data_IF_114340433181
#
_entry.id   IF_114340433181
#
_cell.length_a   1.000
_cell.length_b   1.000
_cell.length_c   1.000
_cell.angle_alpha   90.00
_cell.angle_beta   90.00
_cell.angle_gamma   90.00
#
_symmetry.space_group_name_H-M   'P 1'
#
loop_
_entity.id
_entity.type
_entity.pdbx_description
1 polymer ?
#
# COMPACT_ATOMS: atom_id res chain seq x y z
N UNK A 1 11.94 8.87 11.38
CA UNK A 1 10.55 7.71 10.61
C UNK A 1 11.18 7.62 9.39
N UNK A 2 10.24 6.83 8.52
CA UNK A 2 10.52 6.55 7.01
C UNK A 2 8.89 6.22 6.80
N UNK A 3 9.06 6.48 5.07
CA UNK A 3 7.83 6.28 4.44
C UNK A 3 7.77 5.38 3.36
N UNK A 4 6.87 4.55 3.34
CA UNK A 4 7.32 3.49 2.09
C UNK A 4 6.04 3.64 1.37
N UNK A 5 7.44 4.05 -0.10
CA UNK A 5 5.65 4.39 -1.50
C UNK A 5 5.39 2.56 -2.13
N UNK A 6 4.29 2.77 -2.62
CA UNK A 6 4.08 1.17 -3.08
C UNK A 6 3.14 1.67 -4.11
N UNK A 7 3.73 1.09 -5.60
CA UNK A 7 3.32 1.16 -6.58
C UNK A 7 2.47 0.30 -7.47
N UNK A 8 1.27 0.41 -7.01
CA UNK A 8 0.60 -1.11 -8.49
C UNK A 8 -0.12 -0.68 -9.47
N UNK A 9 1.13 -1.83 -10.66
CA UNK A 9 0.02 -1.18 -11.86
C UNK A 9 -1.03 -2.49 -12.22
N UNK A 10 -1.86 -2.16 -12.63
CA UNK A 10 -3.42 -2.84 -12.33
C UNK A 10 -3.08 -3.12 -14.09
N UNK A 11 -4.25 -4.19 -14.60
CA UNK A 11 -4.22 -4.58 -15.71
C UNK A 11 -5.38 -3.58 -16.18
N UNK A 12 -5.09 -3.11 -17.27
CA UNK A 12 -6.15 -2.09 -18.28
C UNK A 12 -7.77 -2.70 -18.03
N UNK A 13 -8.66 -1.31 -17.56
CA UNK A 13 -9.90 -1.89 -16.86
C UNK A 13 -10.04 -2.66 -15.60
N UNK A 14 -9.22 -2.53 -15.24
CA UNK A 14 -9.46 -3.34 -13.86
C UNK A 14 -9.01 -2.46 -12.27
N UNK A 15 -9.18 -1.40 -12.67
CA UNK A 15 -8.54 -0.30 -11.51
C UNK A 15 -9.65 -0.21 -10.56
N UNK A 16 -10.86 0.20 -11.56
CA UNK A 16 -12.03 0.09 -10.10
C UNK A 16 -12.75 -1.04 -9.62
N UNK A 17 -12.05 -1.76 -10.14
CA UNK A 17 -12.44 -3.22 -9.21
C UNK A 17 -11.38 -3.36 -7.94
N UNK A 18 -10.12 -3.18 -8.62
CA UNK A 18 -8.91 -3.07 -7.29
C UNK A 18 -9.30 -1.81 -6.37
N UNK A 19 -9.89 -1.16 -6.57
CA UNK A 19 -10.27 0.13 -5.61
C UNK A 19 -11.27 -0.17 -4.66
N UNK A 20 -12.43 -0.42 -5.28
CA UNK A 20 -13.71 -1.42 -4.48
C UNK A 20 -13.08 -2.48 -3.39
N UNK A 21 -11.75 -3.33 -3.83
CA UNK A 21 -11.26 -3.89 -2.66
C UNK A 21 -10.72 -3.55 -2.07
N UNK A 22 -9.92 -2.64 -2.17
CA UNK A 22 -8.81 -1.62 -0.99
C UNK A 22 -9.32 -1.30 -0.21
N UNK A 23 -11.15 -0.46 -0.62
CA UNK A 23 -11.78 -0.07 -0.04
C UNK A 23 -12.46 -0.40 1.26
N UNK A 24 -13.00 -1.38 0.34
CA UNK A 24 -14.20 -2.51 1.55
C UNK A 24 -13.38 -3.24 2.26
N UNK A 25 -11.90 -4.04 1.69
CA UNK A 25 -11.21 -5.51 2.88
C UNK A 25 -10.29 -4.21 3.10
N UNK A 26 -9.11 -4.16 2.16
CA UNK A 26 -7.66 -4.22 2.33
C UNK A 26 -7.65 -3.24 3.15
N UNK A 27 -7.48 -1.77 3.07
CA UNK A 27 -7.28 -1.01 3.96
C UNK A 27 -7.61 -0.84 5.08
N UNK A 28 -9.35 -1.35 5.44
CA UNK A 28 -9.34 -1.30 6.97
C UNK A 28 -8.21 -2.36 7.70
N UNK A 29 -8.01 -3.60 7.02
CA UNK A 29 -7.44 -4.81 7.64
C UNK A 29 -5.67 -4.06 7.55
N UNK A 30 -4.97 -3.46 6.52
CA UNK A 30 -4.11 -3.14 6.68
C UNK A 30 -3.99 -1.76 7.91
N UNK A 31 -5.11 -0.87 8.09
CA UNK A 31 -5.05 0.38 9.10
C UNK A 31 -5.10 -0.09 10.74
N UNK A 32 -5.76 -1.58 10.07
CA UNK A 32 -5.18 -2.47 11.88
C UNK A 32 -4.71 -2.50 12.77
N UNK A 33 -3.67 -3.41 11.23
CA UNK A 33 -2.59 -3.95 11.34
C UNK A 33 -1.17 -3.00 11.17
N UNK A 34 -1.15 -2.85 10.22
CA UNK A 34 0.29 -1.70 10.03
C UNK A 34 -0.08 -0.51 10.53
N UNK A 35 -1.13 0.73 10.52
CA UNK A 35 -1.09 1.71 11.13
C UNK A 35 -0.20 2.21 9.95
N UNK A 36 -0.64 4.01 10.26
CA UNK A 36 -0.15 5.01 9.57
C UNK A 36 0.29 5.16 8.06
N UNK A 37 -1.21 5.12 7.61
CA UNK A 37 -1.42 5.45 6.23
C UNK A 37 -1.73 7.07 6.15
N UNK A 38 -0.57 7.25 5.25
CA UNK A 38 -0.68 8.72 4.74
C UNK A 38 -1.43 9.35 3.55
N UNK A 39 -1.58 8.23 2.75
CA UNK A 39 -2.45 8.42 1.35
C UNK A 39 -2.66 7.62 0.98
N UNK A 40 -3.63 7.13 -0.13
CA UNK A 40 -3.88 6.48 -0.98
C UNK A 40 -4.45 7.15 -2.21
N UNK A 41 -3.61 6.87 -3.74
CA UNK A 41 -3.92 7.92 -4.50
C UNK A 41 -3.75 6.81 -5.82
N UNK A 42 -4.49 7.27 -7.08
CA UNK A 42 -4.64 7.02 -8.38
C UNK A 42 -3.86 8.46 -9.18
N UNK A 43 -3.47 7.68 -10.03
CA UNK A 43 -3.18 8.68 -11.53
C UNK A 43 -3.85 9.28 -12.05
N UNK A 44 -4.33 10.96 -12.15
CA UNK A 44 -4.79 11.04 -13.34
C UNK A 44 -4.59 11.10 -14.48
N UNK A 45 -2.99 11.80 -14.53
CA UNK A 45 -1.99 12.16 -15.76
C UNK A 45 -0.75 11.50 -15.71
N UNK A 46 -0.18 10.65 -16.30
CA UNK A 46 0.73 9.64 -15.75
C UNK A 46 0.32 8.50 -16.37
N UNK A 47 0.98 7.99 -16.08
CA UNK A 47 1.03 6.18 -16.01
C UNK A 47 -0.43 6.00 -14.86
N UNK A 48 -1.20 5.37 -16.23
CA UNK A 48 -2.74 5.18 -15.76
C UNK A 48 -2.75 3.55 -15.32
N UNK A 49 -3.75 3.69 -14.78
CA UNK A 49 -4.15 2.34 -14.43
C UNK A 49 -2.86 1.93 -13.31
N UNK A 50 -2.76 2.75 -12.22
CA UNK A 50 -1.95 2.84 -11.07
C UNK A 50 -2.87 3.34 -9.99
N UNK A 51 -2.31 2.54 -8.97
CA UNK A 51 -3.11 2.63 -7.57
C UNK A 51 -1.53 2.86 -6.44
N UNK A 52 -0.88 3.87 -6.00
CA UNK A 52 -0.10 4.09 -4.98
C UNK A 52 -0.64 4.17 -3.58
N UNK A 53 -0.06 3.81 -2.77
CA UNK A 53 -0.06 3.97 -1.22
C UNK A 53 0.98 4.32 -0.48
N UNK A 54 1.06 5.01 0.61
CA UNK A 54 2.16 5.77 1.53
C UNK A 54 1.55 5.46 2.90
N UNK A 55 2.87 4.85 3.66
CA UNK A 55 2.48 4.39 5.02
C UNK A 55 3.90 4.94 5.38
N UNK A 56 3.75 5.25 6.31
CA UNK A 56 4.63 5.49 7.29
C UNK A 56 4.60 4.85 8.38
N UNK A 57 5.97 4.70 9.29
CA UNK A 57 6.28 3.55 10.26
C UNK A 57 7.51 4.50 10.86
N UNK A 58 7.61 4.28 12.56
CA UNK A 58 9.04 4.85 13.34
C UNK A 58 9.98 4.25 12.94
N UNK A 59 10.30 3.21 12.48
CA UNK A 59 11.38 2.40 12.23
C UNK A 59 11.71 1.63 11.26
N UNK A 60 12.79 0.86 10.50
CA UNK A 60 12.57 -0.19 9.62
C UNK A 60 12.12 -1.64 10.66
N UNK A 61 12.37 -1.49 11.38
CA UNK A 61 12.22 -2.28 12.72
C UNK A 61 10.45 -2.63 12.95
N UNK A 62 10.50 -1.65 13.03
CA UNK A 62 8.53 -1.81 13.23
C UNK A 62 7.97 -2.02 11.85
N UNK A 63 8.34 -1.29 10.61
CA UNK A 63 8.07 -2.00 9.50
C UNK A 63 8.06 -3.44 9.42
N UNK A 64 9.11 -4.08 9.41
CA UNK A 64 9.27 -5.71 9.60
C UNK A 64 8.04 -6.38 10.78
N UNK A 65 8.25 -5.38 11.73
CA UNK A 65 7.29 -6.74 12.83
C UNK A 65 5.72 -6.36 12.17
N UNK A 66 5.73 -5.07 12.02
CA UNK A 66 3.98 -4.77 11.47
C UNK A 66 3.97 -5.64 9.66
N UNK A 67 4.43 -5.51 8.85
CA UNK A 67 4.53 -6.34 7.78
C UNK A 67 4.62 -7.99 8.17
N UNK A 68 5.11 -8.45 8.86
CA UNK A 68 5.41 -9.92 8.75
C UNK A 68 3.84 -10.11 9.37
N UNK A 69 3.49 -9.00 10.55
CA UNK A 69 1.97 -9.67 11.47
C UNK A 69 0.98 -9.46 10.21
N UNK A 70 1.20 -8.73 8.79
CA UNK A 70 0.14 -8.50 7.99
C UNK A 70 0.48 -9.95 7.55
N UNK A 71 1.56 -10.41 6.69
CA UNK A 71 1.84 -11.23 6.26
C UNK A 71 1.08 -12.76 6.40
N UNK A 72 1.26 -12.73 7.82
CA UNK A 72 0.61 -13.78 8.71
C UNK A 72 -0.45 -13.96 9.10
N UNK A 73 -1.46 -12.89 8.75
CA UNK A 73 -2.90 -12.84 9.05
C UNK A 73 -3.57 -13.58 7.51
N UNK A 74 -4.58 -14.35 8.31
CA UNK A 74 -5.35 -15.30 7.45
C UNK A 74 -6.07 -14.27 6.29
N UNK A 75 -6.54 -13.23 6.89
CA UNK A 75 -7.61 -12.35 6.36
C UNK A 75 -7.18 -11.91 5.13
N UNK A 76 -5.83 -11.50 5.39
CA UNK A 76 -4.74 -10.44 4.52
C UNK A 76 -4.56 -11.60 3.44
N UNK A 77 -3.99 -13.21 3.75
CA UNK A 77 -3.80 -14.13 2.38
C UNK A 77 -4.69 -14.46 2.05
N UNK A 78 -6.38 -14.40 2.22
CA UNK A 78 -7.54 -14.58 1.54
C UNK A 78 -7.99 -13.18 0.69
N UNK A 79 -7.87 -12.03 1.33
CA UNK A 79 -7.66 -10.09 0.51
C UNK A 79 -6.55 -10.80 -0.94
N UNK A 80 -5.34 -10.94 -0.66
CA UNK A 80 -4.43 -11.24 -1.62
C UNK A 80 -5.40 -12.26 -3.13
N UNK A 81 -5.85 -13.26 -2.53
CA UNK A 81 -6.66 -13.90 -3.71
C UNK A 81 -6.96 -13.21 -4.33
N UNK A 82 -7.92 -12.20 -3.93
CA UNK A 82 -8.82 -11.24 -4.50
C UNK A 82 -8.44 -10.72 -5.23
N UNK A 83 -7.19 -9.50 -4.85
CA UNK A 83 -7.02 -8.25 -5.30
C UNK A 83 -5.33 -9.25 -6.68
N UNK A 84 -4.95 -10.74 -6.46
CA UNK A 84 -3.17 -10.05 -6.77
C UNK A 84 -3.75 -10.41 -8.43
N UNK A 85 -4.75 -11.54 -8.74
CA UNK A 85 -5.18 -11.29 -10.42
C UNK A 85 -5.22 -9.49 -10.90
N UNK A 86 -5.50 -8.80 -10.60
CA UNK A 86 -6.00 -7.83 -10.68
C UNK A 86 -4.54 -6.83 -11.56
N UNK A 87 -3.34 -7.50 -10.39
CA UNK A 87 -2.14 -6.39 -10.71
C UNK A 87 -1.65 -7.10 -11.41
N UNK A 88 -0.87 -6.28 -12.33
CA UNK A 88 0.30 -6.51 -12.86
C UNK A 88 1.88 -6.83 -12.79
N UNK A 89 2.02 -5.31 -11.92
CA UNK A 89 3.09 -4.87 -11.37
C UNK A 89 3.27 -4.24 -10.64
N UNK A 90 4.44 -4.51 -9.47
CA UNK A 90 4.14 -3.63 -8.16
C UNK A 90 5.96 -3.34 -7.82
N UNK A 91 6.68 -1.79 -7.63
CA UNK A 91 7.28 -1.31 -7.40
C UNK A 91 6.94 -0.59 -5.90
N UNK A 92 8.38 -1.04 -5.09
CA UNK A 92 8.09 -0.15 -3.44
C UNK A 92 9.36 0.51 -3.34
N UNK A 93 9.14 1.65 -2.50
CA UNK A 93 10.73 2.51 -2.27
C UNK A 93 10.08 2.62 -0.75
N UNK A 94 11.47 2.68 -0.21
CA UNK A 94 11.65 3.44 1.40
C UNK A 94 12.05 4.96 0.91
N UNK A 95 11.02 5.49 1.22
CA UNK A 95 11.52 7.28 1.64
C UNK A 95 12.18 7.53 3.08
N UNK A 96 13.51 8.23 3.37
CA UNK A 96 14.13 8.49 4.28
C UNK A 96 13.83 10.55 4.18
N UNK A 97 12.85 11.07 5.30
CA UNK A 97 12.42 12.24 5.12
C UNK A 97 13.88 13.22 5.25
N UNK A 98 14.03 14.46 4.72
CA UNK A 98 15.04 15.40 4.92
C UNK A 98 14.66 16.28 6.46
N UNK A 99 15.92 16.54 6.79
CA UNK A 99 15.59 17.63 7.88
C UNK A 99 14.78 18.91 7.65
N UNK A 100 14.42 19.09 6.95
CA UNK A 100 13.94 20.28 6.21
C UNK A 100 11.77 19.90 6.03
N UNK A 101 11.85 18.12 6.08
CA UNK A 101 10.59 17.81 5.63
C UNK A 101 9.14 18.26 6.54
N UNK A 102 8.06 18.58 6.36
CA UNK A 102 7.24 18.79 7.10
C UNK A 102 6.75 16.79 7.51
N UNK A 103 6.90 16.54 6.67
CA UNK A 103 6.93 14.68 7.23
C UNK A 103 8.33 14.18 7.97
N UNK A 104 8.49 14.52 8.93
CA UNK A 104 9.49 14.03 9.66
C UNK A 104 9.67 12.87 11.22
#
# INVERSE_FOLDING_TARGET
MIVEQRDYHVYTGKLPELLRLYETEGIPLQNEILGGLVGAFTTDIGALSTYTTLWRYDSFAEREEKRARLQADERWKAFLVKVQPLMHTQQNRILVPTSFSPLR
#
